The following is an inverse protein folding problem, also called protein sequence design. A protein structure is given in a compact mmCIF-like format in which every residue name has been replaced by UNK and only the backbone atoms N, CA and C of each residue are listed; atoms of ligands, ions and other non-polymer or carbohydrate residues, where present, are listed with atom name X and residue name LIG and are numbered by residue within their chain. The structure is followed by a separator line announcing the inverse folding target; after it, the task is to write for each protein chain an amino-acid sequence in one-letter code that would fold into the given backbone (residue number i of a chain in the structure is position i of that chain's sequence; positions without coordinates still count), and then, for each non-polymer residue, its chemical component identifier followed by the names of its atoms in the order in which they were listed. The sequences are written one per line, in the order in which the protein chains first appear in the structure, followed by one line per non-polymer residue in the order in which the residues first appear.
data_IF_178002468593
#
_entry.id   IF_178002468593
#
_cell.length_a   1.000
_cell.length_b   1.000
_cell.length_c   1.000
_cell.angle_alpha   90.00
_cell.angle_beta   90.00
_cell.angle_gamma   90.00
#
_symmetry.space_group_name_H-M   'P 1'
#
loop_
_entity.id
_entity.type
_entity.pdbx_description
1 polymer ?
#
# COMPACT_ATOMS: atom_id res chain seq x y z
N UNK A 1 34.40 46.86 -25.59
CA UNK A 1 34.07 46.02 -24.05
C UNK A 1 32.59 45.91 -23.87
N UNK A 2 33.12 44.82 -23.92
CA UNK A 2 31.94 43.44 -23.73
C UNK A 2 31.72 42.74 -22.55
N UNK A 3 30.88 43.07 -22.24
CA UNK A 3 30.65 42.33 -21.04
C UNK A 3 29.53 41.15 -21.08
N UNK A 4 30.44 39.80 -21.02
CA UNK A 4 29.62 38.47 -21.34
C UNK A 4 28.97 38.29 -20.15
N UNK A 5 27.92 38.26 -19.95
CA UNK A 5 26.77 37.63 -18.95
C UNK A 5 26.57 36.40 -18.76
N UNK A 6 27.40 35.63 -18.47
CA UNK A 6 27.26 33.96 -18.29
C UNK A 6 26.13 33.88 -17.25
N UNK A 7 24.85 33.35 -17.74
CA UNK A 7 23.26 33.14 -17.14
C UNK A 7 23.94 31.55 -16.36
N UNK A 8 24.33 31.69 -15.62
CA UNK A 8 25.09 30.07 -15.07
C UNK A 8 23.47 29.63 -14.24
N UNK A 9 22.90 28.76 -15.43
CA UNK A 9 21.34 28.17 -14.38
C UNK A 9 22.17 27.03 -13.66
N UNK A 10 22.45 27.23 -12.15
CA UNK A 10 22.22 25.98 -11.45
C UNK A 10 21.02 25.60 -11.26
N UNK A 11 20.20 24.09 -12.18
CA UNK A 11 19.19 23.65 -12.29
C UNK A 11 19.78 23.06 -10.79
N UNK A 12 18.41 23.08 -9.55
CA UNK A 12 18.66 23.17 -8.23
C UNK A 12 17.75 21.10 -8.60
N UNK A 13 19.20 20.28 -9.07
CA UNK A 13 18.16 18.53 -8.65
C UNK A 13 17.95 18.65 -7.45
N UNK A 14 16.43 19.17 -7.18
CA UNK A 14 15.91 18.85 -5.92
C UNK A 14 16.05 17.23 -6.38
N UNK A 15 16.97 16.19 -5.32
CA UNK A 15 17.46 15.07 -5.53
C UNK A 15 15.80 14.31 -4.80
N UNK A 16 15.61 13.58 -6.36
CA UNK A 16 14.74 12.64 -6.09
C UNK A 16 14.81 11.66 -5.38
N UNK A 17 13.74 11.09 -4.17
CA UNK A 17 13.80 9.82 -3.20
C UNK A 17 13.75 8.75 -4.32
N UNK A 18 15.02 7.83 -3.87
CA UNK A 18 15.15 6.64 -4.67
C UNK A 18 15.10 5.27 -3.94
N UNK A 19 14.14 4.52 -4.70
CA UNK A 19 13.68 3.13 -4.43
C UNK A 19 14.22 2.23 -5.16
N UNK A 20 14.83 1.15 -4.39
CA UNK A 20 15.62 0.07 -4.84
C UNK A 20 14.45 -0.52 -4.95
N UNK A 21 14.45 -1.90 -5.91
CA UNK A 21 13.85 -2.83 -5.99
C UNK A 21 14.46 -3.93 -6.66
N UNK A 22 14.03 -5.51 -6.50
CA UNK A 22 14.83 -6.39 -6.68
C UNK A 22 13.75 -7.62 -7.66
N UNK A 23 14.59 -8.04 -8.10
CA UNK A 23 13.98 -8.79 -8.91
C UNK A 23 12.74 -9.83 -8.35
N UNK A 24 11.60 -10.01 -8.64
CA UNK A 24 10.46 -11.25 -8.21
C UNK A 24 11.16 -12.53 -7.77
N UNK A 25 11.74 -12.79 -8.78
CA UNK A 25 12.54 -14.21 -8.28
C UNK A 25 13.31 -14.53 -6.93
N UNK A 26 14.12 -12.91 -6.71
CA UNK A 26 14.60 -13.09 -5.45
C UNK A 26 13.73 -13.43 -4.10
N UNK A 27 12.15 -13.73 -4.56
CA UNK A 27 11.16 -13.94 -2.99
C UNK A 27 10.73 -15.12 -3.17
N UNK A 28 10.57 -16.01 -2.11
CA UNK A 28 9.79 -16.92 -2.09
C UNK A 28 8.43 -16.60 -1.42
N UNK A 29 7.47 -17.29 -2.62
CA UNK A 29 6.07 -17.94 -2.20
C UNK A 29 5.41 -19.16 -1.66
N UNK A 30 5.10 -19.02 -0.56
CA UNK A 30 4.31 -19.94 0.12
C UNK A 30 2.75 -19.66 0.57
N UNK A 31 2.49 -20.99 1.18
CA UNK A 31 1.44 -20.31 1.29
C UNK A 31 0.91 -21.32 2.98
N UNK A 32 -0.27 -20.47 3.38
CA UNK A 32 -0.64 -20.89 4.62
C UNK A 32 -2.62 -20.68 5.49
N UNK A 33 -2.52 -21.30 6.32
CA UNK A 33 -4.30 -21.07 6.48
C UNK A 33 -5.19 -20.24 6.23
N UNK A 34 -5.80 -20.82 5.82
CA UNK A 34 -7.15 -20.13 5.38
C UNK A 34 -7.30 -18.97 6.16
N UNK A 35 -7.45 -17.93 5.83
CA UNK A 35 -8.38 -16.57 7.01
C UNK A 35 -9.54 -16.33 6.69
N UNK A 36 -10.07 -16.12 7.95
CA UNK A 36 -12.15 -16.46 8.30
C UNK A 36 -11.94 -14.62 7.94
N UNK A 37 -12.73 -14.36 6.54
CA UNK A 37 -13.52 -13.18 6.95
C UNK A 37 -14.48 -12.97 7.55
N UNK A 38 -14.54 -11.61 8.16
CA UNK A 38 -15.52 -11.51 9.18
C UNK A 38 -17.23 -11.05 8.30
N UNK A 39 -17.12 -11.16 7.30
CA UNK A 39 -18.28 -10.14 6.32
C UNK A 39 -18.71 -11.13 5.69
N UNK A 40 -19.94 -11.49 5.60
CA UNK A 40 -20.15 -12.31 4.17
C UNK A 40 -20.80 -11.66 2.85
N UNK A 41 -21.32 -10.72 3.72
CA UNK A 41 -22.45 -9.59 2.91
C UNK A 41 -21.49 -8.22 2.84
N UNK A 42 -22.07 -7.29 1.61
CA UNK A 42 -21.38 -6.14 1.91
C UNK A 42 -22.23 -5.13 2.89
N UNK A 43 -23.88 -5.36 2.99
CA UNK A 43 -24.67 -4.92 3.88
C UNK A 43 -23.75 -4.93 5.31
N UNK A 44 -23.23 -6.51 6.00
CA UNK A 44 -22.98 -7.01 6.80
C UNK A 44 -21.37 -6.05 6.99
N UNK A 45 -20.84 -5.59 6.42
CA UNK A 45 -19.52 -4.79 6.24
C UNK A 45 -20.24 -3.27 6.85
N UNK A 46 -21.09 -2.81 5.74
CA UNK A 46 -21.55 -1.39 6.53
C UNK A 46 -22.33 -1.65 7.96
N UNK A 47 -22.62 -2.46 8.24
CA UNK A 47 -23.12 -2.21 9.57
C UNK A 47 -22.58 -2.24 10.62
N UNK A 48 -21.41 -3.30 10.18
CA UNK A 48 -20.06 -3.27 11.37
C UNK A 48 -19.16 -2.29 11.39
N UNK A 49 -19.35 -1.07 9.92
CA UNK A 49 -18.68 -0.13 10.30
C UNK A 49 -19.39 1.01 10.45
N UNK A 50 -20.46 1.00 10.67
CA UNK A 50 -21.76 1.88 11.41
C UNK A 50 -21.36 1.56 12.77
N UNK A 51 -21.69 0.52 13.43
CA UNK A 51 -21.07 0.19 15.19
C UNK A 51 -19.75 0.48 14.83
N UNK A 52 -18.71 -0.06 14.74
CA UNK A 52 -17.29 0.90 15.08
C UNK A 52 -17.46 2.36 14.86
N UNK A 53 -18.18 2.84 14.42
CA UNK A 53 -17.56 4.50 14.37
C UNK A 53 -18.76 5.28 15.15
N UNK A 54 -19.57 4.86 15.70
CA UNK A 54 -20.53 4.57 16.74
C UNK A 54 -20.01 4.72 18.29
N UNK A 55 -18.77 2.94 17.92
CA UNK A 55 -18.34 2.98 19.15
C UNK A 55 -16.75 3.56 19.68
N UNK A 56 -16.21 4.03 18.50
CA UNK A 56 -14.93 4.39 18.63
C UNK A 56 -14.54 5.88 17.86
N UNK A 57 -15.65 6.32 16.86
CA UNK A 57 -14.91 7.33 16.02
C UNK A 57 -14.69 6.96 14.77
N UNK A 58 -13.58 7.83 14.31
CA UNK A 58 -12.95 7.52 13.10
C UNK A 58 -11.76 6.29 13.30
N UNK A 59 -12.00 5.26 12.10
CA UNK A 59 -11.12 4.58 12.04
C UNK A 59 -10.15 4.74 10.73
N UNK A 60 -9.06 4.06 11.35
CA UNK A 60 -7.55 4.34 10.63
C UNK A 60 -7.45 3.20 9.85
N UNK A 61 -7.16 2.34 8.29
CA UNK A 61 -6.40 1.43 8.23
C UNK A 61 -5.30 2.06 7.44
N UNK A 62 -3.85 1.37 7.38
CA UNK A 62 -3.19 1.47 6.76
C UNK A 62 -2.88 0.38 6.13
N UNK A 63 -1.73 0.70 5.07
CA UNK A 63 -1.95 -0.59 3.65
C UNK A 63 -0.42 0.11 3.34
N UNK A 64 0.10 -1.24 2.89
CA UNK A 64 1.83 -1.09 2.20
C UNK A 64 1.71 -1.34 0.55
N UNK A 65 2.84 -0.10 0.25
CA UNK A 65 2.76 -0.30 -1.13
C UNK A 65 4.64 -0.99 -1.28
N UNK A 66 4.63 -1.71 -2.03
CA UNK A 66 4.79 -3.27 -2.12
C UNK A 66 5.60 -3.23 -3.79
N UNK A 67 7.10 -3.10 -4.04
CA UNK A 67 7.63 -2.93 -5.26
C UNK A 67 8.43 -4.25 -5.38
N UNK A 68 8.28 -4.83 -6.56
CA UNK A 68 9.03 -5.67 -7.16
C UNK A 68 9.64 -5.88 -8.40
N UNK A 69 10.43 -5.87 -9.01
CA UNK A 69 10.85 -6.06 -10.70
C UNK A 69 10.58 -7.47 -10.90
N UNK A 70 9.90 -7.21 -12.36
CA UNK A 70 9.40 -8.54 -13.20
C UNK A 70 9.43 -7.74 -14.89
N UNK A 71 10.26 -8.06 -15.53
CA UNK A 71 10.80 -8.26 -17.06
C UNK A 71 11.52 -6.86 -17.15
N UNK A 72 12.20 -6.39 -16.26
CA UNK A 72 11.93 -5.19 -16.39
C UNK A 72 11.65 -3.50 -16.01
N UNK A 73 10.37 -4.12 -15.53
CA UNK A 73 9.51 -3.15 -15.25
C UNK A 73 9.13 -3.24 -13.57
N UNK A 74 8.90 -2.28 -12.81
CA UNK A 74 8.21 -2.20 -11.81
C UNK A 74 6.32 -2.83 -11.74
N UNK A 75 6.64 -3.65 -10.61
CA UNK A 75 5.19 -4.51 -10.77
C UNK A 75 4.29 -4.37 -8.75
N UNK A 76 3.56 -3.66 -8.85
CA UNK A 76 2.95 -3.87 -7.27
C UNK A 76 2.55 -4.94 -6.70
N UNK A 77 2.79 -5.25 -6.14
CA UNK A 77 1.88 -6.51 -5.16
C UNK A 77 0.93 -6.25 -5.03
N UNK A 78 -0.35 -7.16 -5.04
CA UNK A 78 -1.67 -7.07 -4.40
C UNK A 78 -1.94 -8.17 -4.38
N UNK A 79 -2.85 -8.50 -3.00
CA UNK A 79 -3.89 -9.50 -2.66
C UNK A 79 -4.72 -9.49 -3.65
N UNK A 80 -5.62 -10.58 -3.91
CA UNK A 80 -6.43 -10.67 -4.75
C UNK A 80 -7.42 -11.62 -3.80
N UNK A 81 -8.92 -11.63 -3.89
CA UNK A 81 -10.16 -12.39 -3.12
C UNK A 81 -10.83 -12.44 -4.16
N UNK A 82 -11.28 -13.78 -4.33
CA UNK A 82 -12.51 -14.43 -4.83
C UNK A 82 -12.03 -13.72 -6.53
N UNK A 83 -11.05 -14.07 -7.18
CA UNK A 83 -10.21 -13.93 -8.38
C UNK A 83 -10.97 -12.51 -8.63
N UNK A 84 -11.76 -11.45 -8.15
CA UNK A 84 -12.00 -10.22 -8.73
C UNK A 84 -11.67 -9.11 -7.77
N UNK A 85 -11.78 -9.97 -6.69
CA UNK A 85 -11.15 -8.19 -5.16
C UNK A 85 -9.83 -7.83 -5.44
N UNK A 86 -9.22 -6.99 -5.53
CA UNK A 86 -7.79 -6.46 -5.35
C UNK A 86 -7.40 -5.67 -4.17
N UNK A 87 -6.79 -5.96 -3.11
CA UNK A 87 -6.46 -5.17 -2.17
C UNK A 87 -4.74 -4.71 -1.63
N UNK A 88 -4.56 -3.81 -1.68
CA UNK A 88 -3.21 -3.48 -0.98
C UNK A 88 -2.81 -4.34 0.65
N UNK A 89 -1.51 -4.80 0.74
CA UNK A 89 -1.57 -5.39 1.94
C UNK A 89 -1.42 -4.53 3.14
N UNK A 90 -1.97 -4.65 4.19
CA UNK A 90 -2.47 -3.77 5.55
C UNK A 90 -3.73 -3.96 6.20
N UNK A 91 -4.24 -3.20 6.61
CA UNK A 91 -5.64 -3.27 7.38
C UNK A 91 -5.92 -2.46 8.31
N UNK A 92 -6.56 -2.43 8.96
CA UNK A 92 -7.08 -1.63 10.23
C UNK A 92 -6.29 -1.39 11.43
N UNK A 93 -6.10 -0.19 12.02
CA UNK A 93 -5.35 -0.32 13.25
C UNK A 93 -5.89 -0.30 14.45
N UNK A 94 -5.41 -0.95 15.34
CA UNK A 94 -6.04 -1.10 16.72
C UNK A 94 -6.30 0.35 17.71
N UNK A 95 -7.21 0.41 18.65
CA UNK A 95 -6.95 1.34 19.32
C UNK A 95 -5.96 1.92 20.00
N UNK A 96 -4.88 3.21 19.81
CA UNK A 96 -4.27 3.32 20.43
C UNK A 96 -2.49 3.02 19.50
N UNK A 97 -2.73 2.27 18.56
CA UNK A 97 -1.55 1.83 17.74
C UNK A 97 -1.35 2.79 16.86
N UNK A 98 0.26 2.96 16.41
CA UNK A 98 0.73 3.32 15.71
C UNK A 98 0.58 3.44 14.65
N UNK A 99 0.53 4.23 13.22
CA UNK A 99 0.67 3.64 12.21
C UNK A 99 1.79 2.57 11.65
N UNK A 100 3.01 2.56 11.93
CA UNK A 100 3.73 1.65 11.60
C UNK A 100 3.97 0.39 12.12
N UNK A 101 3.86 0.31 13.69
CA UNK A 101 3.42 -0.77 14.61
C UNK A 101 2.11 -1.61 13.70
N UNK A 102 0.91 -0.57 13.36
CA UNK A 102 -0.33 -1.14 13.28
C UNK A 102 0.17 -1.99 11.49
N UNK A 103 1.01 -1.57 10.30
CA UNK A 103 1.16 -2.01 9.71
C UNK A 103 2.19 -2.80 9.40
N UNK A 104 3.29 -2.33 10.27
CA UNK A 104 4.50 -3.79 10.20
C UNK A 104 3.48 -5.32 10.81
N UNK A 105 2.74 -5.17 11.77
CA UNK A 105 1.43 -5.95 12.45
C UNK A 105 1.05 -6.78 11.84
N UNK A 106 0.46 -6.14 10.94
CA UNK A 106 -0.85 -6.52 9.62
C UNK A 106 -0.12 -7.17 8.43
N UNK A 107 1.40 -6.54 8.30
CA UNK A 107 1.89 -7.02 6.87
C UNK A 107 2.75 -8.84 7.54
N UNK A 108 3.04 -8.56 8.66
CA UNK A 108 3.64 -9.92 9.27
C UNK A 108 2.30 -11.00 9.24
N UNK A 109 1.37 -10.79 9.77
CA UNK A 109 0.04 -11.74 10.02
C UNK A 109 -0.50 -11.94 8.36
N UNK A 110 -0.24 -11.15 7.38
CA UNK A 110 -0.79 -11.64 6.23
C UNK A 110 0.59 -12.42 5.29
N UNK A 111 1.76 -12.02 5.15
CA UNK A 111 2.65 -12.24 4.20
C UNK A 111 3.85 -12.76 4.96
N UNK A 112 3.91 -13.26 6.63
CA UNK A 112 5.03 -13.88 6.82
C UNK A 112 4.61 -15.31 7.43
N UNK A 113 5.56 -16.22 7.43
CA UNK A 113 4.72 -17.33 8.11
C UNK A 113 4.51 -17.53 9.82
N UNK A 114 4.92 -17.21 10.20
CA UNK A 114 5.03 -17.01 11.93
C UNK A 114 5.37 -15.23 12.59
N UNK A 115 4.50 -15.59 13.60
CA UNK A 115 4.28 -14.21 14.10
C UNK A 115 6.28 -14.21 15.13
N UNK A 116 6.36 -15.21 15.07
CA UNK A 116 7.53 -15.03 16.09
C UNK A 116 8.82 -14.84 15.30
N UNK A 117 9.46 -13.68 15.43
CA UNK A 117 10.58 -12.37 15.29
C UNK A 117 12.06 -13.25 14.87
N UNK A 118 12.02 -14.12 13.84
CA UNK A 118 13.33 -14.70 13.12
C UNK A 118 13.05 -14.23 11.42
N UNK A 119 12.20 -13.43 10.97
CA UNK A 119 12.00 -12.47 10.05
C UNK A 119 13.01 -11.21 10.06
N UNK A 120 13.30 -10.70 9.15
CA UNK A 120 13.71 -9.31 8.94
C UNK A 120 12.19 -8.48 9.26
N UNK A 121 12.62 -7.14 9.82
CA UNK A 121 11.68 -6.07 10.14
C UNK A 121 10.82 -5.28 9.06
N UNK A 122 10.15 -5.07 8.49
CA UNK A 122 9.26 -4.18 7.29
C UNK A 122 9.88 -3.09 8.15
N UNK A 123 10.74 -2.44 6.48
CA UNK A 123 10.97 -0.90 6.55
C UNK A 123 9.89 0.01 5.78
N UNK A 124 9.29 0.37 6.71
CA UNK A 124 7.84 1.17 6.17
C UNK A 124 8.76 2.35 5.83
N UNK A 125 8.69 2.95 5.17
CA UNK A 125 9.22 4.45 4.72
C UNK A 125 7.65 5.12 4.76
N UNK A 126 7.73 6.54 4.25
CA UNK A 126 6.93 7.38 4.30
C UNK A 126 5.54 7.82 3.59
N UNK A 127 4.83 8.10 4.80
CA UNK A 127 3.14 7.91 4.34
C UNK A 127 3.39 8.74 2.81
N UNK A 128 2.74 8.11 1.66
CA UNK A 128 2.25 8.43 0.62
C UNK A 128 1.18 9.13 -0.02
N UNK A 129 0.24 8.86 0.26
CA UNK A 129 -1.01 9.83 0.46
C UNK A 129 -2.48 9.31 1.42
N UNK A 130 -3.41 10.13 1.75
CA UNK A 130 -4.60 9.16 2.64
C UNK A 130 -5.62 9.46 2.02
N UNK A 131 -6.66 8.64 1.93
CA UNK A 131 -7.82 8.62 1.61
C UNK A 131 -9.08 8.67 2.60
N UNK A 132 -10.12 9.42 2.66
CA UNK A 132 -11.40 9.36 3.48
C UNK A 132 -12.68 8.97 2.82
N UNK A 133 -13.32 8.47 3.50
CA UNK A 133 -14.49 8.11 3.36
C UNK A 133 -15.22 8.95 4.19
N UNK A 134 -16.39 9.82 3.56
CA UNK A 134 -17.25 10.69 4.20
C UNK A 134 -18.35 10.47 4.70
N UNK A 135 -19.14 9.29 3.95
CA UNK A 135 -19.96 8.24 4.70
C UNK A 135 -19.46 6.50 4.64
N UNK A 136 -20.60 6.46 4.54
CA UNK A 136 -20.42 4.44 4.64
C UNK A 136 -20.57 3.58 3.54
N UNK A 137 -21.49 4.52 2.65
CA UNK A 137 -21.57 3.84 0.78
C UNK A 137 -20.94 4.58 -0.05
N UNK A 138 -19.98 5.70 -0.03
CA UNK A 138 -19.26 6.22 -0.71
C UNK A 138 -17.87 5.73 -0.72
N UNK A 139 -17.37 6.00 -1.88
CA UNK A 139 -15.85 5.78 -2.42
C UNK A 139 -15.15 6.51 -1.26
N UNK A 140 -13.71 6.55 -1.57
CA UNK A 140 -12.70 6.98 -0.78
C UNK A 140 -12.36 7.94 -2.11
N UNK A 141 -11.83 9.12 -0.98
CA UNK A 141 -11.88 10.30 -1.90
C UNK A 141 -10.56 11.18 -0.88
N UNK A 142 -9.30 11.72 -1.44
CA UNK A 142 -8.31 12.45 -1.14
C UNK A 142 -8.43 13.61 -0.36
N UNK A 143 -9.42 14.51 -0.29
CA UNK A 143 -10.16 15.20 -0.03
C UNK A 143 -11.69 15.75 0.40
N UNK A 144 -11.40 15.87 1.65
CA UNK A 144 -12.55 16.19 2.66
C UNK A 144 -12.80 17.35 3.23
N UNK A 145 -13.70 18.15 3.04
CA UNK A 145 -13.84 19.35 4.00
C UNK A 145 -13.87 19.30 5.80
N UNK A 146 -13.09 19.55 6.61
CA UNK A 146 -12.86 19.60 8.17
C UNK A 146 -13.88 19.33 8.43
N UNK A 147 -15.38 19.92 8.34
CA UNK A 147 -16.67 20.08 8.76
C UNK A 147 -16.94 18.17 8.69
N UNK A 148 -16.89 17.81 7.69
CA UNK A 148 -16.82 16.53 7.05
C UNK A 148 -17.27 15.27 8.20
N UNK A 149 -18.03 14.70 8.96
CA UNK A 149 -18.02 13.24 9.55
C UNK A 149 -16.91 12.24 8.68
N UNK A 150 -16.01 12.08 9.19
CA UNK A 150 -15.04 11.00 8.44
C UNK A 150 -14.68 9.81 9.04
N UNK A 151 -15.98 8.60 8.47
CA UNK A 151 -16.06 7.20 9.54
C UNK A 151 -14.76 6.45 9.20
N UNK A 152 -13.99 6.83 7.76
CA UNK A 152 -13.04 6.24 7.68
C UNK A 152 -11.71 6.44 7.33
N UNK A 153 -10.80 6.47 7.44
CA UNK A 153 -9.25 6.70 7.09
C UNK A 153 -8.30 5.85 6.17
N UNK A 154 -8.07 5.76 5.60
CA UNK A 154 -6.83 4.67 4.70
C UNK A 154 -5.41 5.54 3.93
N UNK A 155 -4.46 4.76 5.39
CA UNK A 155 -3.18 5.35 4.79
C UNK A 155 -2.24 4.65 3.93
N UNK A 156 -1.61 4.77 3.26
CA UNK A 156 -1.08 3.97 1.81
C UNK A 156 1.10 4.33 2.55
N UNK A 157 1.51 3.70 2.70
CA UNK A 157 2.76 3.86 2.97
C UNK A 157 3.77 3.17 1.65
N UNK A 158 5.18 3.85 1.91
CA UNK A 158 6.03 2.72 1.03
C UNK A 158 6.37 2.01 1.78
N UNK A 159 6.62 0.12 1.44
CA UNK A 159 7.52 0.00 2.38
C UNK A 159 8.33 -0.56 1.32
N UNK A 160 9.83 -0.70 1.49
CA UNK A 160 10.94 -0.88 1.25
C UNK A 160 11.02 -2.56 1.75
N UNK A 161 11.59 -3.31 0.30
CA UNK A 161 11.63 -4.81 0.30
C UNK A 161 13.36 -4.85 0.30
N UNK A 162 13.37 -6.23 1.53
CA UNK A 162 14.68 -6.09 1.37
C UNK A 162 15.23 -7.40 0.22
N UNK A 163 16.54 -7.31 -0.21
CA UNK A 163 16.98 -8.56 -1.25
C UNK A 163 16.45 -9.32 -1.77
N UNK A 164 15.93 -10.25 -0.37
CA UNK A 164 15.53 -11.50 -0.49
C UNK A 164 14.30 -11.64 0.79
N UNK A 165 12.99 -12.29 0.53
CA UNK A 165 12.36 -12.12 1.53
C UNK A 165 11.37 -13.79 1.54
N UNK A 166 10.73 -14.36 2.39
CA UNK A 166 9.83 -15.70 2.10
C UNK A 166 8.42 -14.74 2.51
N UNK A 167 7.92 -14.52 1.27
CA UNK A 167 5.95 -14.52 1.43
C UNK A 167 5.32 -15.36 1.46
N UNK A 168 4.40 -15.84 3.02
CA UNK A 168 3.60 -16.49 3.29
C UNK A 168 2.43 -15.94 3.02
N UNK A 169 1.39 -16.58 2.31
CA UNK A 169 0.11 -16.13 2.32
C UNK A 169 -0.66 -16.60 2.76
N UNK A 170 -2.07 -16.64 3.29
CA UNK A 170 -3.12 -17.41 3.29
C UNK A 170 -3.39 -17.68 2.20
N UNK A 171 -4.00 -19.16 2.03
CA UNK A 171 -4.69 -20.05 0.89
C UNK A 171 -5.48 -19.78 0.31
N UNK A 172 -6.43 -18.79 0.76
CA UNK A 172 -7.63 -18.33 0.42
C UNK A 172 -7.38 -16.87 -0.27
N UNK A 173 -6.49 -16.11 0.02
CA UNK A 173 -5.71 -15.01 -1.01
C UNK A 173 -4.67 -15.35 -2.13
N UNK A 174 -4.24 -14.72 -3.09
CA UNK A 174 -3.44 -14.32 -3.98
C UNK A 174 -2.33 -13.32 -3.83
N UNK A 175 -0.94 -13.46 -3.96
CA UNK A 175 -0.42 -12.35 -4.06
C UNK A 175 0.19 -12.52 -5.03
N UNK A 176 -0.32 -10.92 -5.73
CA UNK A 176 0.21 -11.07 -7.26
C UNK A 176 1.10 -9.89 -7.58
N UNK A 177 1.99 -9.77 -8.26
CA UNK A 177 2.82 -8.83 -9.27
C UNK A 177 2.33 -8.19 -10.24
N UNK A 178 1.93 -6.98 -10.37
CA UNK A 178 0.92 -6.42 -11.05
C UNK A 178 1.96 -5.27 -11.94
N UNK A 179 1.81 -5.25 -13.08
CA UNK A 179 2.31 -3.72 -13.43
C UNK A 179 1.80 -2.58 -13.40
N UNK A 180 2.77 -1.45 -13.09
CA UNK A 180 2.33 0.00 -12.52
C UNK A 180 1.35 0.55 -13.70
N UNK A 181 2.08 0.50 -15.15
CA UNK A 181 1.52 0.47 -16.27
C UNK A 181 -0.08 0.19 -16.36
N UNK A 182 -0.40 -1.01 -15.86
CA UNK A 182 -1.65 -2.01 -15.81
C UNK A 182 -2.96 -1.34 -14.40
N UNK A 183 -1.64 -0.70 -13.90
CA UNK A 183 -2.55 -0.42 -12.20
C UNK A 183 -2.93 1.07 -12.55
N UNK A 184 -2.54 1.72 -13.51
CA UNK A 184 -2.18 3.36 -13.64
C UNK A 184 -3.70 3.49 -14.37
N UNK A 185 -4.66 4.87 -13.66
CA UNK A 185 -5.74 5.08 -13.98
C UNK A 185 -6.77 3.59 -14.46
N UNK A 186 -6.89 2.79 -14.21
CA UNK A 186 -7.65 1.68 -13.74
C UNK A 186 -8.37 1.26 -13.04
N UNK A 187 -9.21 2.07 -12.40
CA UNK A 187 -10.17 2.59 -11.33
C UNK A 187 -11.34 1.16 -11.52
N UNK A 188 -11.42 0.82 -12.53
CA UNK A 188 -13.04 -0.19 -13.07
C UNK A 188 -12.10 -1.67 -12.24
N UNK A 189 -10.94 -1.83 -12.04
CA UNK A 189 -10.53 -3.13 -11.53
C UNK A 189 -10.21 -2.96 -10.29
N UNK A 190 -9.30 -2.08 -10.50
CA UNK A 190 -8.64 -1.92 -8.63
C UNK A 190 -9.45 -0.68 -8.15
N UNK A 191 -9.78 -0.14 -8.29
CA UNK A 191 -10.42 1.19 -7.43
C UNK A 191 -9.51 1.89 -6.98
N UNK A 192 -9.87 3.58 -6.63
CA UNK A 192 -9.76 4.95 -6.82
C UNK A 192 -8.10 4.45 -5.51
N UNK A 193 -7.88 3.91 -4.96
CA UNK A 193 -7.01 3.88 -4.00
C UNK A 193 -5.83 3.09 -4.81
N UNK A 194 -5.78 2.00 -5.44
CA UNK A 194 -4.42 1.25 -6.16
C UNK A 194 -4.47 1.87 -7.04
N UNK A 195 -5.43 2.50 -8.15
CA UNK A 195 -5.21 3.22 -9.13
C UNK A 195 -4.32 4.05 -9.14
N UNK A 196 -4.56 4.64 -8.16
CA UNK A 196 -3.62 6.48 -8.03
C UNK A 196 -2.54 6.33 -7.34
N UNK A 197 -1.61 4.80 -6.92
CA UNK A 197 -0.08 4.39 -6.34
C UNK A 197 0.66 5.12 -7.95
N UNK A 198 0.66 4.84 -9.06
CA UNK A 198 1.44 4.89 -9.61
C UNK A 198 2.15 6.50 -9.92
N UNK A 199 0.71 7.18 -9.66
CA UNK A 199 1.04 8.74 -9.53
C UNK A 199 1.34 9.27 -8.29
N UNK A 200 1.25 8.34 -7.33
CA UNK A 200 1.65 8.67 -5.71
C UNK A 200 3.65 8.24 -6.00
N UNK A 201 3.55 7.68 -6.35
CA UNK A 201 5.16 7.02 -6.59
C UNK A 201 6.32 8.25 -7.42
N UNK A 202 5.47 9.44 -8.61
CA UNK A 202 5.83 10.23 -9.88
C UNK A 202 6.85 10.86 -9.29
N UNK A 203 7.46 10.79 -7.49
CA UNK A 203 8.37 11.82 -6.84
C UNK A 203 9.63 10.97 -6.63
N UNK A 204 9.41 9.57 -7.09
CA UNK A 204 10.20 8.74 -6.42
C UNK A 204 11.35 8.55 -7.93
N UNK A 205 12.76 8.08 -7.83
CA UNK A 205 13.33 7.55 -9.08
C UNK A 205 13.24 5.84 -8.80
N UNK A 206 12.84 4.89 -9.34
CA UNK A 206 13.38 3.56 -9.19
C UNK A 206 14.32 3.11 -9.89
N UNK A 207 14.85 2.46 -8.90
CA UNK A 207 16.24 1.63 -9.20
C UNK A 207 15.92 -0.24 -9.58
N UNK A 208 16.34 -0.69 -10.54
CA UNK A 208 15.74 -1.79 -10.66
C UNK A 208 17.29 -2.59 -10.35
N UNK A 209 17.78 -3.42 -8.90
CA UNK A 209 19.01 -3.75 -8.85
C UNK A 209 19.32 -5.25 -9.47
N UNK A 210 19.85 -5.36 -10.30
CA UNK A 210 19.96 -7.00 -10.92
C UNK A 210 21.12 -7.11 -9.76
N UNK A 211 20.67 -8.55 -9.71
CA UNK A 211 21.59 -9.58 -9.15
C UNK A 211 21.62 -10.64 -9.74
#
# INVERSE_FOLDING_TARGET
MGDDDEHNSSSTDEGRKEVDIYPLSCYYFGSKEAIVFKDETVSDRITRMKSNYAAYGLRTSVEAVLLVELFKHPHLLLLQLNNSIFKLPGGRLRPGETDIDGLRRKLSNKLSASRDGNEAEWEVGECLGMWWRHDFETLLCPYLPPTVKKPKCTKLFLVRLPESRKFIVPENLKLLAVPLSQVHENHKTYGTVISGVPQLLSKYSINIIDI
#
